data_IF_657237979110
#
_entry.id   IF_657237979110
#
_cell.length_a   1.000
_cell.length_b   1.000
_cell.length_c   1.000
_cell.angle_alpha   90.00
_cell.angle_beta   90.00
_cell.angle_gamma   90.00
#
_symmetry.space_group_name_H-M   'P 1'
#
loop_
_entity.id
_entity.type
_entity.pdbx_description
1 polymer ?
#
# COMPACT_ATOMS: atom_id res chain seq x y z
N UNK A 1 -19.21 -16.62 -7.60
CA UNK A 1 -18.30 -15.80 -7.41
C UNK A 1 -17.38 -15.77 -8.05
N UNK A 2 -17.23 -15.31 -9.59
CA UNK A 2 -15.67 -15.16 -10.36
C UNK A 2 -14.97 -13.97 -9.80
N UNK A 3 -13.81 -13.71 -9.36
CA UNK A 3 -13.26 -13.16 -8.66
C UNK A 3 -12.70 -12.30 -10.14
N UNK A 4 -12.83 -11.12 -10.11
CA UNK A 4 -12.76 -10.10 -11.36
C UNK A 4 -11.02 -10.28 -11.42
N UNK A 5 -10.42 -10.47 -12.17
CA UNK A 5 -9.26 -10.09 -12.33
C UNK A 5 -8.40 -8.79 -12.46
N UNK A 6 -7.69 -8.58 -11.81
CA UNK A 6 -7.58 -6.89 -11.51
C UNK A 6 -6.23 -6.77 -13.00
N UNK A 7 -6.44 -6.60 -13.91
CA UNK A 7 -5.36 -6.22 -14.74
C UNK A 7 -4.69 -5.51 -14.77
N UNK A 8 -4.61 -4.14 -14.45
CA UNK A 8 -3.64 -2.88 -14.44
C UNK A 8 -4.69 -2.39 -13.22
N UNK A 9 -3.42 -1.63 -12.56
CA UNK A 9 -3.85 -0.65 -11.24
C UNK A 9 -3.11 0.72 -11.36
N UNK A 10 -3.54 1.58 -11.18
CA UNK A 10 -2.82 2.85 -10.87
C UNK A 10 -3.20 3.22 -9.65
N UNK A 11 -2.19 4.66 -8.99
CA UNK A 11 -2.25 4.29 -7.48
C UNK A 11 -1.83 6.44 -7.55
N UNK A 12 -2.75 7.23 -6.87
CA UNK A 12 -2.49 8.65 -6.71
C UNK A 12 -2.35 9.14 -4.81
N UNK A 13 -1.19 9.82 -5.06
CA UNK A 13 -2.02 10.71 -3.82
C UNK A 13 -2.71 11.43 -3.71
N UNK A 14 -3.65 11.54 -3.23
CA UNK A 14 -4.30 13.50 -3.02
C UNK A 14 -4.15 14.31 -2.17
N UNK A 15 -4.48 15.94 -2.75
CA UNK A 15 -4.31 16.49 -1.34
C UNK A 15 -4.74 16.89 -0.81
N UNK A 16 -6.13 16.17 -0.33
CA UNK A 16 -7.11 16.06 0.87
C UNK A 16 -8.51 15.01 0.35
N UNK A 17 -9.28 15.27 1.36
CA UNK A 17 -11.02 14.66 0.95
C UNK A 17 -11.41 15.08 0.36
N UNK A 18 -11.40 16.42 -0.27
CA UNK A 18 -12.47 16.84 -1.26
C UNK A 18 -12.30 16.33 -2.57
N UNK A 19 -10.56 15.96 -2.96
CA UNK A 19 -10.25 16.15 -3.95
C UNK A 19 -10.41 14.84 -4.92
N UNK A 20 -11.71 13.99 -4.03
CA UNK A 20 -12.56 13.02 -4.79
C UNK A 20 -13.58 13.67 -5.53
N UNK A 21 -14.20 14.53 -5.08
CA UNK A 21 -14.99 15.14 -5.93
C UNK A 21 -14.74 15.48 -7.12
N UNK A 22 -13.61 16.00 -6.93
CA UNK A 22 -12.81 16.57 -8.44
C UNK A 22 -12.78 15.25 -9.04
N UNK A 23 -11.94 14.52 -8.80
CA UNK A 23 -12.00 13.02 -9.85
C UNK A 23 -13.52 12.38 -10.42
N UNK A 24 -14.20 12.10 -9.80
CA UNK A 24 -15.51 11.98 -9.47
C UNK A 24 -16.25 12.63 -10.68
N UNK A 25 -15.37 13.67 -10.87
CA UNK A 25 -16.46 14.75 -11.59
C UNK A 25 -15.50 14.76 -13.08
N UNK A 26 -14.39 14.72 -13.00
CA UNK A 26 -13.47 14.81 -13.86
C UNK A 26 -13.99 13.30 -14.88
N UNK A 27 -14.11 12.32 -14.46
CA UNK A 27 -14.51 10.79 -14.78
C UNK A 27 -15.83 10.79 -15.48
N UNK A 28 -16.81 11.46 -14.72
CA UNK A 28 -18.26 12.07 -15.09
C UNK A 28 -17.96 12.49 -16.92
N UNK A 29 -17.24 13.41 -16.72
CA UNK A 29 -17.13 14.15 -17.84
C UNK A 29 -16.63 13.69 -19.32
N UNK A 30 -15.35 12.89 -18.66
CA UNK A 30 -14.52 12.44 -19.83
C UNK A 30 -14.95 10.69 -20.09
N UNK A 31 -15.54 9.90 -19.32
CA UNK A 31 -15.53 8.91 -19.47
C UNK A 31 -16.77 8.51 -19.98
N UNK A 32 -17.92 9.57 -20.09
CA UNK A 32 -19.22 9.07 -20.21
C UNK A 32 -20.13 7.88 -19.14
N UNK A 33 -19.55 7.98 -18.25
CA UNK A 33 -19.35 7.12 -17.25
C UNK A 33 -20.52 7.29 -16.36
N UNK A 34 -21.61 7.02 -15.54
CA UNK A 34 -22.27 6.93 -14.36
C UNK A 34 -20.77 6.22 -13.49
N UNK A 35 -20.88 6.70 -11.98
CA UNK A 35 -20.13 6.62 -11.07
C UNK A 35 -20.87 5.94 -9.75
N UNK A 36 -20.97 4.65 -9.91
CA UNK A 36 -21.91 3.79 -8.66
C UNK A 36 -21.38 3.97 -7.52
N UNK A 37 -21.78 4.28 -6.37
CA UNK A 37 -21.35 4.17 -4.95
C UNK A 37 -21.11 2.84 -4.53
N UNK A 38 -20.53 1.95 -4.41
CA UNK A 38 -20.61 0.26 -4.10
C UNK A 38 -20.26 0.27 -2.39
N UNK A 39 -19.91 1.36 -1.21
CA UNK A 39 -19.85 1.44 -0.38
C UNK A 39 -18.70 1.94 0.64
N UNK A 40 -18.78 1.74 2.03
CA UNK A 40 -17.57 2.19 2.57
C UNK A 40 -16.98 0.55 3.33
N UNK A 41 -15.60 0.41 2.89
CA UNK A 41 -14.53 -0.60 3.81
C UNK A 41 -13.84 -0.60 4.52
N UNK A 42 -13.94 -0.47 5.90
CA UNK A 42 -12.66 -0.90 6.43
C UNK A 42 -11.90 -1.83 6.35
N UNK A 43 -10.35 -1.35 6.81
CA UNK A 43 -9.13 -2.67 6.22
C UNK A 43 -8.51 -2.08 6.77
N UNK A 44 -7.61 -3.41 7.55
CA UNK A 44 -6.77 -2.82 8.49
C UNK A 44 -5.22 -4.07 7.63
N UNK A 45 -4.37 -3.43 7.86
CA UNK A 45 -3.01 -4.42 7.80
C UNK A 45 -2.28 -4.04 8.46
N UNK A 46 -1.79 -5.46 9.00
CA UNK A 46 -0.34 -5.56 9.73
C UNK A 46 0.56 -6.09 8.93
N UNK A 47 1.80 -5.16 8.94
CA UNK A 47 2.91 -5.75 8.05
C UNK A 47 3.83 -6.47 9.09
N UNK A 48 4.49 -7.60 8.88
CA UNK A 48 5.57 -8.20 9.61
C UNK A 48 6.79 -8.18 8.66
N UNK A 49 8.62 -7.92 8.79
CA UNK A 49 9.41 -8.09 8.87
C UNK A 49 10.12 -8.48 9.82
N UNK A 50 11.57 -8.48 9.88
CA UNK A 50 12.89 -8.86 10.52
C UNK A 50 13.26 -6.84 11.12
N UNK A 51 14.02 -7.17 12.09
CA UNK A 51 14.22 -5.71 12.89
C UNK A 51 15.35 -4.97 11.36
N UNK A 52 15.94 -5.80 10.44
CA UNK A 52 16.74 -5.31 9.61
C UNK A 52 16.23 -5.14 8.10
N UNK A 53 14.60 -5.50 8.13
CA UNK A 53 14.13 -4.93 7.19
C UNK A 53 14.22 -6.29 5.92
N UNK A 54 14.39 -7.63 5.91
CA UNK A 54 15.34 -7.98 5.02
C UNK A 54 14.30 -8.83 4.22
N UNK A 55 12.93 -8.85 4.53
CA UNK A 55 11.59 -8.95 3.29
C UNK A 55 11.40 -7.76 2.66
N UNK A 56 11.14 -6.71 3.41
CA UNK A 56 11.45 -5.37 2.69
C UNK A 56 12.51 -5.17 1.61
N UNK A 57 13.38 -5.63 1.66
CA UNK A 57 15.07 -5.43 0.86
C UNK A 57 14.49 -6.54 -0.18
N UNK A 58 14.35 -7.61 -0.01
CA UNK A 58 14.04 -8.23 -1.26
C UNK A 58 12.60 -8.22 -1.65
N UNK A 59 12.10 -7.40 -2.03
CA UNK A 59 10.50 -7.14 -2.36
C UNK A 59 9.76 -8.08 -2.37
N UNK A 60 9.57 -8.55 -0.44
CA UNK A 60 8.28 -9.37 -0.36
C UNK A 60 7.83 -8.51 0.97
N UNK A 61 6.60 -8.43 1.17
CA UNK A 61 5.91 -7.95 1.89
C UNK A 61 4.87 -9.29 2.15
N UNK A 62 4.72 -9.34 3.53
CA UNK A 62 3.87 -10.18 4.73
C UNK A 62 3.37 -9.61 5.33
N UNK A 63 1.14 -9.51 5.08
CA UNK A 63 0.59 -8.66 5.82
C UNK A 63 -0.11 -9.67 6.45
N UNK A 64 -1.06 -9.44 7.84
CA UNK A 64 -2.38 -10.01 7.93
C UNK A 64 -3.25 -8.96 7.68
N UNK A 65 -4.13 -9.01 6.75
CA UNK A 65 -5.51 -8.17 6.52
C UNK A 65 -6.40 -8.47 6.99
N UNK A 66 -7.86 -7.70 8.20
CA UNK A 66 -8.80 -7.58 8.94
C UNK A 66 -9.47 -7.19 7.65
N UNK A 67 -10.90 -7.80 7.61
CA UNK A 67 -11.94 -6.54 6.22
C UNK A 67 -13.19 -7.44 6.82
N UNK A 68 -13.72 -6.97 7.92
CA UNK A 68 -15.23 -7.38 8.19
C UNK A 68 -15.44 -8.26 8.98
N UNK A 69 -15.42 -9.72 8.77
CA UNK A 69 -15.15 -10.62 9.28
C UNK A 69 -14.06 -12.08 8.20
N UNK A 70 -13.48 -11.04 7.61
CA UNK A 70 -12.40 -12.06 6.53
C UNK A 70 -11.33 -11.71 7.00
N UNK A 71 -10.05 -12.41 7.46
CA UNK A 71 -9.26 -12.68 8.09
C UNK A 71 -8.03 -13.30 6.85
N UNK A 72 -7.06 -12.22 6.60
CA UNK A 72 -6.12 -13.83 5.69
C UNK A 72 -4.42 -12.83 6.31
N UNK A 73 -3.65 -13.99 5.92
CA UNK A 73 -2.50 -13.57 5.66
C UNK A 73 -2.44 -14.04 4.19
N UNK A 74 -1.00 -12.97 3.81
CA UNK A 74 -0.72 -12.42 2.71
C UNK A 74 0.55 -12.78 2.40
N UNK A 75 1.10 -13.20 1.73
CA UNK A 75 2.86 -12.86 1.34
C UNK A 75 2.69 -12.45 -0.24
N UNK A 76 3.33 -11.38 -0.68
CA UNK A 76 3.97 -11.00 -1.97
C UNK A 76 4.96 -10.86 -2.25
N UNK A 77 5.34 -11.12 -3.31
CA UNK A 77 6.69 -10.70 -3.90
C UNK A 77 6.51 -9.39 -5.21
N UNK A 78 7.11 -8.48 -4.41
CA UNK A 78 7.42 -7.09 -5.34
C UNK A 78 8.60 -7.41 -6.06
N UNK A 79 8.84 -7.12 -7.23
CA UNK A 79 10.24 -7.81 -7.67
C UNK A 79 10.15 -5.55 -8.23
N UNK A 80 11.39 -4.46 -7.35
CA UNK A 80 11.47 -3.95 -7.99
C UNK A 80 12.02 -3.46 -9.32
N UNK A 81 12.10 -2.87 -10.09
CA UNK A 81 12.30 -2.58 -11.42
C UNK A 81 13.57 -1.77 -11.29
N UNK A 82 14.70 -2.02 -11.96
CA UNK A 82 15.34 -1.17 -12.36
C UNK A 82 15.37 -0.41 -13.67
N UNK A 83 15.58 1.03 -13.58
CA UNK A 83 15.03 1.53 -14.44
C UNK A 83 15.78 1.99 -15.71
N UNK A 84 16.05 0.53 -16.38
CA UNK A 84 16.99 1.33 -17.26
C UNK A 84 16.24 -0.05 -18.56
N UNK A 85 14.98 -0.38 -18.23
CA UNK A 85 14.43 -1.46 -19.61
C UNK A 85 13.00 -0.61 -20.27
N UNK A 86 13.39 -0.27 -21.42
CA UNK A 86 12.13 0.17 -21.63
C UNK A 86 10.99 -0.82 -22.45
N UNK A 87 11.34 -2.02 -22.05
CA UNK A 87 10.40 -3.21 -22.04
C UNK A 87 9.45 -3.62 -20.71
N UNK A 88 8.10 -3.38 -20.52
CA UNK A 88 6.98 -3.58 -19.89
C UNK A 88 7.45 -4.90 -19.91
N UNK A 89 8.09 -5.31 -18.94
CA UNK A 89 7.64 -7.07 -18.27
C UNK A 89 6.72 -6.99 -17.81
N UNK A 90 5.80 -7.30 -17.85
CA UNK A 90 4.11 -8.33 -17.16
C UNK A 90 4.75 -8.87 -16.36
N UNK A 91 5.53 -8.30 -14.78
CA UNK A 91 5.70 -8.63 -13.36
C UNK A 91 4.65 -10.14 -12.84
N UNK A 92 4.79 -11.11 -13.03
CA UNK A 92 4.01 -12.06 -12.10
C UNK A 92 4.40 -11.47 -11.05
N UNK A 93 3.63 -10.50 -10.03
CA UNK A 93 3.61 -10.66 -8.82
C UNK A 93 3.01 -11.68 -8.43
N UNK A 94 4.01 -12.61 -7.30
CA UNK A 94 3.91 -13.56 -7.01
C UNK A 94 2.79 -13.88 -5.90
N UNK A 95 1.62 -13.86 -5.53
CA UNK A 95 0.83 -13.90 -4.62
C UNK A 95 0.50 -14.92 -3.84
N UNK A 96 1.01 -15.61 -2.51
CA UNK A 96 0.22 -16.49 -1.91
C UNK A 96 -0.94 -15.72 -0.49
N UNK A 97 -1.78 -16.51 -0.65
CA UNK A 97 -2.69 -16.08 0.32
C UNK A 97 -3.67 -17.43 1.45
N UNK A 98 -3.77 -16.99 2.36
CA UNK A 98 -4.06 -17.97 3.17
C UNK A 98 -5.39 -17.27 4.03
N UNK A 99 -6.74 -18.04 4.57
CA UNK A 99 -7.45 -17.53 5.57
C UNK A 99 -7.25 -17.94 6.75
N UNK A 100 -7.47 -17.03 7.90
CA UNK A 100 -7.17 -17.37 9.01
C UNK A 100 -8.43 -16.52 9.51
N UNK A 101 -7.72 -17.19 11.68
CA UNK A 101 -8.66 -17.03 12.54
C UNK A 101 -8.27 -15.42 13.03
N UNK A 102 -9.65 -14.47 13.33
CA UNK A 102 -9.19 -13.39 13.71
C UNK A 102 -8.41 -13.07 14.58
N UNK A 103 -7.87 -13.91 15.87
CA UNK A 103 -6.83 -13.64 16.63
C UNK A 103 -5.73 -14.77 16.68
N UNK A 104 -5.59 -15.30 15.61
CA UNK A 104 -4.30 -16.02 14.88
C UNK A 104 -2.93 -15.40 15.13
N UNK A 105 -2.30 -16.15 15.70
CA UNK A 105 -0.75 -15.20 15.05
C UNK A 105 -0.60 -16.06 14.32
N UNK A 106 0.33 -15.40 13.59
CA UNK A 106 0.94 -15.37 12.17
C UNK A 106 1.69 -16.83 12.55
N UNK A 107 2.62 -17.00 13.39
CA UNK A 107 3.37 -18.06 13.68
C UNK A 107 2.06 -19.57 13.58
N UNK A 108 0.99 -19.61 14.08
CA UNK A 108 0.07 -20.73 14.24
C UNK A 108 0.33 -21.12 12.44
N UNK A 109 0.74 -20.47 11.45
CA UNK A 109 0.71 -20.89 9.99
C UNK A 109 2.34 -21.18 9.73
N UNK A 110 2.86 -21.65 10.23
CA UNK A 110 4.53 -21.64 9.91
C UNK A 110 4.27 -22.49 8.63
N UNK A 111 3.73 -23.59 8.42
CA UNK A 111 3.87 -24.26 7.42
C UNK A 111 3.73 -23.50 5.90
N UNK A 112 2.56 -22.60 6.00
CA UNK A 112 2.25 -21.30 4.94
C UNK A 112 3.31 -20.35 4.55
N UNK A 113 4.24 -19.80 6.22
CA UNK A 113 5.21 -19.46 5.82
C UNK A 113 6.42 -19.49 5.14
N UNK A 114 6.68 -20.88 5.79
CA UNK A 114 7.79 -21.93 4.79
C UNK A 114 7.53 -21.95 3.45
N UNK A 115 6.67 -22.57 3.46
CA UNK A 115 6.48 -23.25 1.35
C UNK A 115 6.47 -21.75 0.67
N UNK A 116 5.76 -20.56 1.35
CA UNK A 116 5.57 -19.46 0.85
C UNK A 116 7.25 -18.71 0.68
N UNK A 117 8.05 -18.83 1.49
CA UNK A 117 9.54 -18.67 1.86
C UNK A 117 9.84 -19.28 0.73
N UNK A 118 10.06 -20.55 0.26
CA UNK A 118 10.68 -21.43 -0.59
C UNK A 118 10.55 -21.15 -1.95
N UNK A 119 9.19 -20.63 -2.02
CA UNK A 119 8.97 -20.48 -3.11
C UNK A 119 9.06 -19.41 -3.55
N UNK A 120 9.05 -18.25 -3.27
CA UNK A 120 9.31 -16.65 -3.41
C UNK A 120 11.22 -16.42 -3.23
N UNK A 121 11.99 -16.80 -2.53
CA UNK A 121 13.30 -16.66 -2.31
C UNK A 121 14.21 -17.56 -3.87
N UNK A 122 13.04 -18.48 -4.39
CA UNK A 122 13.98 -19.91 -5.12
C UNK A 122 15.10 -20.19 -4.38
N UNK A 123 15.09 -21.30 -4.66
CA UNK A 123 16.37 -22.22 -4.44
C UNK A 123 17.97 -22.05 -4.20
N UNK A 124 18.48 -21.08 -4.71
CA UNK A 124 19.75 -20.53 -5.20
C UNK A 124 20.37 -19.43 -3.89
N UNK A 125 19.48 -18.92 -3.00
CA UNK A 125 20.11 -18.73 -1.72
C UNK A 125 19.85 -19.35 -0.67
N UNK A 126 21.06 -20.08 0.28
CA UNK A 126 20.99 -20.95 1.33
C UNK A 126 19.95 -19.73 2.30
N UNK A 127 18.64 -20.05 2.29
CA UNK A 127 17.78 -18.60 2.92
C UNK A 127 17.71 -19.65 4.14
N UNK A 128 17.92 -19.54 5.17
CA UNK A 128 17.50 -20.08 6.62
C UNK A 128 15.79 -19.56 6.85
N UNK A 129 14.94 -20.36 6.27
CA UNK A 129 13.50 -19.41 6.58
C UNK A 129 13.23 -19.27 8.17
N UNK A 130 13.77 -20.70 9.35
CA UNK A 130 13.49 -20.87 10.65
C UNK A 130 14.53 -19.92 11.10
N UNK A 131 15.50 -19.06 10.61
CA UNK A 131 16.06 -18.19 11.02
C UNK A 131 14.96 -16.61 10.81
N UNK A 132 14.87 -16.56 9.40
CA UNK A 132 13.82 -15.46 9.37
C UNK A 132 12.09 -15.62 10.40
N UNK A 133 12.01 -16.37 10.38
CA UNK A 133 10.67 -16.70 11.15
C UNK A 133 10.84 -16.46 12.69
N UNK A 134 11.60 -16.77 13.36
CA UNK A 134 11.81 -16.15 14.77
C UNK A 134 12.02 -14.95 14.72
N UNK A 135 12.63 -14.11 13.87
CA UNK A 135 12.64 -12.62 13.58
C UNK A 135 11.42 -11.85 13.81
N UNK A 136 10.56 -12.56 12.80
CA UNK A 136 9.27 -11.50 12.69
C UNK A 136 8.92 -11.27 13.57
N UNK A 137 8.28 -9.80 13.53
CA UNK A 137 7.61 -9.11 14.12
C UNK A 137 6.74 -7.80 13.53
N UNK A 138 6.00 -7.05 14.16
CA UNK A 138 4.73 -6.04 13.38
C UNK A 138 5.83 -5.06 13.31
N UNK A 139 5.52 -4.80 12.28
CA UNK A 139 6.51 -3.37 12.02
C UNK A 139 5.40 -1.84 11.86
N UNK A 140 4.44 -2.21 11.00
CA UNK A 140 3.29 -1.00 10.53
C UNK A 140 1.95 -1.32 10.40
N UNK A 141 1.79 -0.46 11.25
CA UNK A 141 -0.38 -0.57 10.85
C UNK A 141 -0.80 0.02 9.84
N UNK A 142 -1.53 -0.33 9.18
CA UNK A 142 -2.07 0.29 8.31
C UNK A 142 -3.51 0.22 8.17
N UNK A 143 -4.34 1.56 8.53
CA UNK A 143 -5.64 1.06 8.95
C UNK A 143 -6.47 2.24 7.96
N UNK A 144 -7.23 1.70 6.66
CA UNK A 144 -7.97 2.14 5.61
C UNK A 144 -9.40 1.95 5.97
N UNK A 145 -9.99 3.43 5.44
CA UNK A 145 -10.97 3.60 5.27
C UNK A 145 -11.21 3.82 4.01
N UNK A 146 -11.64 3.06 2.91
CA UNK A 146 -11.94 3.08 1.66
C UNK A 146 -13.74 3.31 1.19
N UNK A 147 -13.42 4.76 0.42
CA UNK A 147 -14.62 4.72 -0.32
C UNK A 147 -14.45 3.73 -1.71
N UNK A 148 -15.27 3.28 -1.97
CA UNK A 148 -15.10 2.22 -3.73
C UNK A 148 -16.89 2.72 -4.33
N UNK A 149 -16.14 3.15 -5.67
CA UNK A 149 -17.10 3.36 -6.53
C UNK A 149 -16.96 2.64 -8.13
N UNK A 150 -17.73 2.23 -8.99
CA UNK A 150 -17.39 1.50 -10.17
C UNK A 150 -18.00 2.01 -11.09
N UNK A 151 -17.35 2.40 -11.93
CA UNK A 151 -18.13 2.61 -12.94
C UNK A 151 -19.22 1.81 -14.00
N UNK A 152 -20.19 2.49 -14.24
CA UNK A 152 -21.20 1.60 -14.36
C UNK A 152 -21.34 1.96 -15.95
N UNK A 153 -21.61 0.46 -16.47
CA UNK A 153 -22.06 0.66 -17.85
C UNK A 153 -22.45 1.18 -18.56
N UNK A 154 -21.30 1.75 -19.65
CA UNK A 154 -21.46 2.84 -21.03
C UNK A 154 -20.39 1.65 -21.88
N UNK A 155 -20.27 2.20 -23.35
CA UNK A 155 -19.12 1.97 -23.93
C UNK A 155 -17.99 2.49 -23.24
N UNK A 156 -17.43 1.35 -22.88
CA UNK A 156 -16.29 1.93 -22.02
C UNK A 156 -15.38 1.16 -20.85
N UNK A 157 -14.72 2.06 -20.68
CA UNK A 157 -13.46 1.46 -19.10
C UNK A 157 -14.22 0.51 -17.60
N UNK A 158 -14.50 -0.62 -17.87
CA UNK A 158 -14.82 -0.92 -16.14
C UNK A 158 -13.66 -0.85 -15.45
N UNK A 159 -13.79 0.05 -13.89
CA UNK A 159 -13.01 0.45 -13.48
C UNK A 159 -13.34 0.46 -11.87
N UNK A 160 -12.87 0.18 -10.55
CA UNK A 160 -13.43 0.21 -9.57
C UNK A 160 -11.97 1.37 -9.15
N UNK A 161 -12.36 2.40 -8.47
CA UNK A 161 -12.03 3.91 -7.95
C UNK A 161 -12.50 3.56 -6.27
N UNK A 162 -11.06 3.19 -5.41
CA UNK A 162 -10.99 3.19 -4.06
C UNK A 162 -10.52 4.74 -3.27
N UNK A 163 -11.02 5.37 -3.22
CA UNK A 163 -10.49 6.25 -2.48
C UNK A 163 -10.45 6.05 -0.59
N UNK A 164 -8.89 5.85 -0.72
CA UNK A 164 -8.53 5.60 0.66
C UNK A 164 -7.97 6.41 2.00
N UNK A 165 -8.64 6.36 2.73
CA UNK A 165 -8.16 7.42 3.85
C UNK A 165 -7.01 6.42 4.37
N UNK A 166 -6.06 6.49 4.44
CA UNK A 166 -5.16 5.63 5.36
C UNK A 166 -4.77 6.57 6.56
N UNK A 167 -4.54 5.80 7.44
CA UNK A 167 -3.85 5.62 8.68
C UNK A 167 -2.73 5.10 8.86
N UNK A 168 -1.35 5.90 8.59
CA UNK A 168 -0.18 4.36 8.78
C UNK A 168 0.36 4.76 10.70
N UNK A 169 0.72 3.34 11.19
CA UNK A 169 1.54 3.59 12.87
C UNK A 169 2.68 2.99 12.31
N UNK A 170 4.08 3.32 12.63
CA UNK A 170 4.90 2.54 12.72
C UNK A 170 4.69 2.11 14.29
N UNK A 171 4.99 0.65 14.13
CA UNK A 171 4.41 -0.70 15.08
C UNK A 171 5.70 0.17 16.41
N UNK A 172 6.72 0.15 16.25
CA UNK A 172 7.82 0.36 17.27
C UNK A 172 7.65 1.81 17.99
N UNK A 173 7.88 2.84 16.86
CA UNK A 173 8.00 4.07 17.52
C UNK A 173 6.07 4.56 17.41
N UNK A 174 5.36 4.16 17.59
CA UNK A 174 3.82 4.76 17.74
C UNK A 174 3.62 5.62 16.88
N UNK A 175 4.69 6.40 16.04
CA UNK A 175 4.16 7.35 14.73
C UNK A 175 3.50 7.44 13.83
N UNK A 176 2.12 8.40 14.09
CA UNK A 176 0.94 7.74 13.66
C UNK A 176 0.69 9.02 12.23
N UNK A 177 0.91 8.88 11.11
CA UNK A 177 0.75 9.67 10.27
C UNK A 177 -0.23 9.02 9.09
N UNK A 178 -1.24 9.98 8.31
CA UNK A 178 -2.49 10.12 7.63
C UNK A 178 -2.19 10.80 6.24
N UNK A 179 -2.96 10.35 5.28
CA UNK A 179 -3.07 10.75 3.84
C UNK A 179 -3.89 9.71 3.34
N UNK A 180 -4.37 10.61 2.26
CA UNK A 180 -5.46 10.44 1.03
C UNK A 180 -4.79 10.02 -0.06
N UNK A 181 -5.62 8.16 -0.66
CA UNK A 181 -4.98 7.71 -1.88
C UNK A 181 -5.88 7.65 -2.64
N UNK A 182 -5.92 7.26 -4.02
CA UNK A 182 -6.57 7.19 -5.04
C UNK A 182 -6.31 5.68 -5.26
N UNK A 183 -6.75 4.19 -5.66
CA UNK A 183 -6.34 3.71 -6.33
C UNK A 183 -7.36 2.97 -7.49
N UNK A 184 -6.89 3.23 -8.88
CA UNK A 184 -8.14 2.70 -9.93
C UNK A 184 -7.62 1.68 -10.36
N UNK A 185 -8.27 0.51 -10.71
CA UNK A 185 -8.39 -1.23 -10.96
C UNK A 185 -9.11 -1.26 -11.93
N UNK A 186 -8.49 -1.97 -12.90
CA UNK A 186 -8.71 -1.70 -14.03
C UNK A 186 -9.51 -3.50 -14.14
N UNK A 187 -10.75 -3.45 -14.94
CA UNK A 187 -11.08 -5.52 -14.47
C UNK A 187 -10.87 -5.82 -16.18
N UNK A 188 -10.63 -7.20 -16.07
CA UNK A 188 -10.01 -7.41 -17.55
C UNK A 188 -10.40 -7.91 -18.73
N UNK A 189 -11.83 -7.68 -18.87
CA UNK A 189 -12.32 -8.05 -20.05
C UNK A 189 -13.21 -7.45 -21.52
N UNK A 190 -13.22 -5.76 -20.83
CA UNK A 190 -14.00 -5.24 -21.61
C UNK A 190 -13.06 -3.63 -21.91
N UNK A 191 -11.73 -3.82 -21.54
CA UNK A 191 -11.20 -2.46 -21.73
C UNK A 191 -9.76 -2.49 -22.32
N UNK A 192 -9.51 -1.78 -23.28
CA UNK A 192 -8.19 -2.42 -23.78
C UNK A 192 -7.34 -1.57 -23.10
N UNK A 193 -6.06 -1.88 -23.09
CA UNK A 193 -4.53 -1.24 -22.09
C UNK A 193 -5.00 0.70 -22.99
N UNK A 194 -5.00 0.59 -23.46
CA UNK A 194 -5.38 2.20 -24.52
C UNK A 194 -6.08 2.92 -23.50
N UNK A 195 -7.81 2.28 -23.65
CA UNK A 195 -8.67 3.39 -22.97
C UNK A 195 -8.04 3.44 -21.13
N UNK A 196 -7.35 2.76 -20.78
CA UNK A 196 -7.19 2.70 -19.31
C UNK A 196 -6.08 3.69 -19.51
N UNK A 197 -5.06 4.06 -20.04
CA UNK A 197 -3.87 4.78 -20.18
C UNK A 197 -4.49 6.06 -20.52
N UNK A 198 -5.18 5.98 -22.00
CA UNK A 198 -6.05 7.43 -21.75
C UNK A 198 -7.10 8.33 -21.03
N UNK A 199 -7.36 7.29 -20.24
CA UNK A 199 -8.14 8.04 -18.90
C UNK A 199 -7.37 8.08 -17.82
N UNK A 200 -6.43 7.49 -17.27
CA UNK A 200 -5.30 7.53 -16.32
C UNK A 200 -4.17 9.29 -17.18
N UNK A 201 -4.08 9.26 -18.49
CA UNK A 201 -3.79 10.17 -18.70
C UNK A 201 -4.41 11.90 -18.20
N UNK A 202 -5.60 11.39 -19.12
CA UNK A 202 -6.76 12.61 -18.80
C UNK A 202 -6.97 13.46 -17.21
N UNK A 203 -6.45 12.04 -16.55
CA UNK A 203 -7.06 12.46 -15.51
C UNK A 203 -5.85 12.96 -14.56
N UNK A 204 -4.29 12.65 -14.82
CA UNK A 204 -3.45 13.40 -14.76
C UNK A 204 -3.42 14.96 -15.28
N UNK A 205 -3.91 15.21 -16.55
CA UNK A 205 -3.99 16.37 -17.24
C UNK A 205 -4.62 17.14 -16.46
N UNK A 206 -6.04 16.92 -15.99
CA UNK A 206 -7.43 18.05 -15.89
C UNK A 206 -7.44 18.40 -14.14
N UNK A 207 -7.09 17.11 -13.36
CA UNK A 207 -7.10 16.88 -12.14
C UNK A 207 -6.22 17.20 -11.20
N UNK A 208 -5.51 18.74 -10.81
CA UNK A 208 -4.85 19.18 -9.65
C UNK A 208 -4.48 19.21 -8.28
N UNK A 209 -5.65 18.00 -8.20
CA UNK A 209 -5.54 17.47 -6.73
C UNK A 209 -4.54 15.87 -6.39
N UNK A 210 -4.25 15.41 -7.89
CA UNK A 210 -3.66 14.04 -7.65
C UNK A 210 -2.22 14.02 -7.98
N UNK A 211 -1.63 13.53 -7.28
CA UNK A 211 -0.25 12.91 -7.89
C UNK A 211 -0.09 10.95 -8.16
N UNK A 212 0.82 11.05 -9.12
CA UNK A 212 0.99 10.03 -9.29
C UNK A 212 1.77 9.57 -8.47
N UNK A 213 1.55 7.86 -7.61
CA UNK A 213 2.75 7.61 -6.74
C UNK A 213 3.07 5.97 -7.28
N UNK A 214 4.09 5.60 -7.41
CA UNK A 214 4.41 4.19 -7.36
C UNK A 214 4.70 3.36 -6.10
N UNK A 215 5.32 3.94 -5.14
CA UNK A 215 5.39 3.35 -3.82
C UNK A 215 4.49 2.30 -3.15
N UNK A 216 4.71 1.07 -2.70
CA UNK A 216 4.15 0.40 -2.03
C UNK A 216 3.23 1.25 -0.71
N UNK A 217 2.12 0.93 -0.27
CA UNK A 217 1.49 1.14 1.00
C UNK A 217 2.46 0.89 2.16
N UNK A 218 3.50 -0.08 2.49
CA UNK A 218 4.59 -0.14 3.11
C UNK A 218 5.78 0.30 2.97
N UNK A 219 6.20 0.75 1.31
CA UNK A 219 6.66 2.05 1.58
C UNK A 219 6.53 2.98 1.66
N UNK A 220 5.44 4.02 1.60
CA UNK A 220 4.75 4.75 2.49
C UNK A 220 5.08 5.01 3.89
N UNK A 221 4.04 4.03 4.03
CA UNK A 221 4.31 4.06 6.05
C UNK A 221 5.89 4.29 6.04
N UNK A 222 6.41 3.26 5.76
CA UNK A 222 7.97 3.72 6.30
C UNK A 222 8.52 5.07 5.91
N UNK A 223 8.32 5.30 4.99
CA UNK A 223 8.55 7.18 4.75
C UNK A 223 8.23 7.81 5.45
N UNK A 224 6.68 8.21 5.72
CA UNK A 224 6.08 8.97 6.51
C UNK A 224 6.03 8.91 8.03
N UNK A 225 6.77 7.78 8.78
CA UNK A 225 6.29 7.31 9.81
C UNK A 225 8.31 7.47 10.61
N UNK A 226 8.99 7.70 9.97
CA UNK A 226 10.32 8.27 10.20
C UNK A 226 10.45 9.41 11.11
N UNK A 227 11.27 9.10 12.67
CA UNK A 227 11.59 10.42 13.16
C UNK A 227 11.93 11.14 12.24
N UNK A 228 12.40 12.16 12.07
CA UNK A 228 13.17 13.36 11.74
C UNK A 228 14.25 13.30 12.34
N UNK A 229 15.57 13.41 11.69
CA UNK A 229 16.48 13.46 12.01
C UNK A 229 16.49 14.68 13.69
N UNK A 230 17.04 13.64 14.51
CA UNK A 230 17.17 15.05 15.64
C UNK A 230 18.14 16.05 15.56
N UNK A 231 17.55 17.59 15.48
CA UNK A 231 18.52 18.63 15.18
C UNK A 231 18.90 18.72 16.67
N UNK A 232 20.75 18.41 16.85
CA UNK A 232 21.66 17.97 17.38
C UNK A 232 21.54 19.75 17.92
N UNK A 233 21.25 20.44 17.06
CA UNK A 233 21.46 21.84 17.50
C UNK A 233 20.71 22.31 18.41
N UNK A 234 19.34 21.62 18.65
CA UNK A 234 18.25 22.21 19.39
C UNK A 234 18.87 21.84 21.23
N UNK A 235 19.66 20.72 21.00
CA UNK A 235 20.34 20.26 22.15
C UNK A 235 21.24 20.67 23.02
N UNK A 236 22.13 21.35 22.45
CA UNK A 236 23.21 22.34 22.62
C UNK A 236 22.62 23.64 23.89
N UNK A 237 22.19 24.12 22.97
CA UNK A 237 21.72 25.67 23.33
C UNK A 237 20.70 25.47 24.93
N UNK A 238 20.23 24.28 25.02
CA UNK A 238 19.70 24.19 26.39
C UNK A 238 20.43 23.83 27.80
N UNK A 239 21.30 23.87 27.72
CA UNK A 239 22.77 23.19 29.03
C UNK A 239 22.93 24.98 29.36
N UNK A 240 23.10 25.62 28.72
CA UNK A 240 23.61 26.86 28.75
C UNK A 240 22.56 28.13 29.24
N UNK A 241 21.80 28.16 29.35
CA UNK A 241 20.77 29.00 29.99
C UNK A 241 20.69 27.98 31.03
N UNK A 242 20.92 27.42 31.30
CA UNK A 242 20.74 27.27 33.08
C UNK A 242 21.68 27.76 33.95
N UNK A 243 22.87 27.68 33.18
CA UNK A 243 24.62 28.02 34.05
C UNK A 243 24.07 29.38 34.32
N UNK A 244 23.63 30.30 33.50
CA UNK A 244 23.17 31.70 33.88
C UNK A 244 22.20 32.22 34.51
N UNK A 245 21.29 32.02 35.05
CA UNK A 245 20.22 31.97 35.95
C UNK A 245 20.77 31.42 37.17
N UNK A 246 22.13 30.86 37.86
CA UNK A 246 21.99 30.63 39.17
C UNK A 246 23.51 32.16 39.38
N UNK A 247 23.38 33.11 38.73
CA UNK A 247 24.58 34.00 38.97
C UNK A 247 24.05 35.37 38.91
N UNK A 248 23.04 35.58 39.16
CA UNK A 248 22.15 36.56 39.30
C UNK A 248 21.22 37.29 41.22
#
# INVERSE_FOLDING_TARGET
MQLDIVRQKRRFELLDKTSRKEVLKINAFFGKYEMRFMGKVKKVYTYYDTPNFDLYKSGIALFKTDIGKSHTLTMTLERLYSEDNRKLQTYRNKKEVIEIGKYDSIFKHLDFLRNSFLDMFNSSLSFDADFLLKKLHPTYVISTISHEYRSTDGIGLKATYSFDFDTFINYETKIKKQGYYLTIYQHSKESTDDDFTNLISKLVRYCKSITPIKESKVAIARKVTVLPPVDMSKITNKKDDKKNKKKK
#
